data_IF_889505280301
#
_entry.id   IF_889505280301
#
_cell.length_a   1.000
_cell.length_b   1.000
_cell.length_c   1.000
_cell.angle_alpha   90.00
_cell.angle_beta   90.00
_cell.angle_gamma   90.00
#
_symmetry.space_group_name_H-M   'P 1'
#
loop_
_entity.id
_entity.type
_entity.pdbx_description
1 polymer ?
#
# COMPACT_ATOMS: atom_id res chain seq x y z
N UNK A 1 -2.98 -6.43 20.34
CA UNK A 1 -3.56 -5.84 19.70
C UNK A 1 -4.40 -6.63 18.98
N UNK A 2 -5.87 -6.52 19.14
CA UNK A 2 -6.34 -7.26 18.46
C UNK A 2 -7.30 -7.26 16.62
N UNK A 3 -7.51 -7.81 15.66
CA UNK A 3 -7.37 -7.68 14.51
C UNK A 3 -8.21 -6.79 14.06
N UNK A 4 -9.43 -6.62 14.67
CA UNK A 4 -10.35 -5.62 13.81
C UNK A 4 -10.09 -4.27 14.47
N UNK A 5 -8.95 -3.71 15.46
CA UNK A 5 -8.33 -2.51 15.67
C UNK A 5 -7.00 -2.64 14.84
N UNK A 6 -6.23 -4.20 14.45
CA UNK A 6 -4.91 -3.83 13.36
C UNK A 6 -5.99 -2.86 11.90
N UNK A 7 -6.98 -3.71 11.32
CA UNK A 7 -7.36 -3.35 10.51
C UNK A 7 -7.95 -2.27 10.39
N UNK A 8 -8.70 -1.39 11.45
CA UNK A 8 -9.25 0.21 11.83
C UNK A 8 -7.90 1.14 11.04
N UNK A 9 -7.02 0.75 12.27
CA UNK A 9 -4.93 1.88 11.75
C UNK A 9 -4.83 1.72 9.71
N UNK A 10 -5.47 0.24 9.99
CA UNK A 10 -4.39 0.20 8.24
C UNK A 10 -5.57 0.93 7.36
N UNK A 11 -7.01 0.62 7.68
CA UNK A 11 -7.80 1.67 6.73
C UNK A 11 -7.68 3.03 6.68
N UNK A 12 -7.43 3.75 7.83
CA UNK A 12 -7.26 4.94 8.62
C UNK A 12 -6.02 5.76 8.36
N UNK A 13 -4.70 4.72 7.81
CA UNK A 13 -3.56 5.15 7.33
C UNK A 13 -4.00 5.32 5.84
N UNK A 14 -4.36 4.44 5.15
CA UNK A 14 -4.58 4.40 3.85
C UNK A 14 -5.40 5.50 3.12
N UNK A 15 -6.44 5.89 3.73
CA UNK A 15 -7.69 6.76 3.49
C UNK A 15 -6.84 8.11 4.03
N UNK A 16 -5.86 8.40 4.91
CA UNK A 16 -5.43 9.45 4.91
C UNK A 16 -4.17 9.86 4.09
N UNK A 17 -3.36 8.72 3.19
CA UNK A 17 -2.12 8.56 2.43
C UNK A 17 -3.42 8.64 0.83
N UNK A 18 -4.58 8.21 0.98
CA UNK A 18 -5.31 8.64 -0.56
C UNK A 18 -5.88 10.42 -0.52
N UNK A 19 -6.12 10.63 0.51
CA UNK A 19 -6.49 12.01 0.71
C UNK A 19 -5.16 13.05 0.38
N UNK A 20 -4.10 13.06 0.96
CA UNK A 20 -2.90 13.60 0.51
C UNK A 20 -2.33 13.88 -0.99
N UNK A 21 -2.73 12.34 -1.28
CA UNK A 21 -2.45 12.35 -2.93
C UNK A 21 -3.49 13.07 -3.67
N UNK A 22 -4.65 13.10 -3.12
CA UNK A 22 -5.52 13.64 -4.26
C UNK A 22 -5.87 12.68 -5.38
N UNK A 23 -5.92 11.47 -4.84
CA UNK A 23 -6.41 10.79 -5.75
C UNK A 23 -7.72 10.39 -6.17
N UNK A 24 -8.21 11.51 -6.83
CA UNK A 24 -9.56 11.05 -7.82
C UNK A 24 -9.25 10.18 -9.01
N UNK A 25 -9.92 9.63 -9.49
CA UNK A 25 -9.76 9.04 -11.15
C UNK A 25 -9.11 10.02 -12.51
N UNK A 26 -9.17 11.26 -11.80
CA UNK A 26 -8.88 12.19 -12.90
C UNK A 26 -7.71 12.74 -12.62
N UNK A 27 -6.93 12.21 -11.44
CA UNK A 27 -5.65 12.70 -11.18
C UNK A 27 -4.30 12.31 -11.78
N UNK A 28 -4.67 11.31 -12.17
CA UNK A 28 -4.02 10.09 -12.73
C UNK A 28 -3.27 10.12 -14.72
N UNK A 29 -3.76 11.04 -15.23
CA UNK A 29 -3.27 11.59 -16.66
C UNK A 29 -2.70 12.67 -16.69
N UNK A 30 -2.50 13.48 -15.46
CA UNK A 30 -1.28 14.26 -15.63
C UNK A 30 -0.20 14.53 -14.70
N UNK A 31 0.87 14.03 -14.72
CA UNK A 31 1.85 14.03 -13.82
C UNK A 31 3.32 13.33 -14.57
N UNK A 32 3.74 14.35 -15.40
CA UNK A 32 5.16 14.71 -15.61
C UNK A 32 5.65 15.88 -14.74
N UNK A 33 5.87 15.59 -13.54
CA UNK A 33 5.99 16.14 -12.43
C UNK A 33 7.88 16.24 -12.55
N UNK A 34 8.35 17.42 -12.77
CA UNK A 34 9.87 17.60 -12.63
C UNK A 34 10.61 17.22 -11.26
N UNK A 35 9.56 16.54 -10.31
CA UNK A 35 10.48 16.24 -9.22
C UNK A 35 11.22 15.11 -8.91
N UNK A 36 12.20 15.40 -8.12
CA UNK A 36 13.29 14.18 -8.29
C UNK A 36 12.13 12.98 -7.86
N UNK A 37 12.69 11.88 -8.83
CA UNK A 37 11.98 10.84 -7.98
C UNK A 37 13.40 9.89 -7.27
N UNK A 38 12.57 9.12 -6.32
CA UNK A 38 13.43 7.75 -5.68
C UNK A 38 12.37 6.72 -5.81
N UNK A 39 13.61 6.09 -6.17
CA UNK A 39 13.01 4.45 -7.13
C UNK A 39 11.74 4.54 -7.97
N UNK A 40 11.47 5.80 -8.59
CA UNK A 40 10.40 5.69 -9.11
C UNK A 40 9.41 6.65 -8.57
N UNK A 41 8.95 6.46 -7.19
CA UNK A 41 8.43 7.74 -6.76
C UNK A 41 8.57 8.98 -6.39
N UNK A 42 7.84 10.18 -6.52
CA UNK A 42 8.00 10.96 -6.20
C UNK A 42 9.00 11.30 -4.72
N UNK A 43 9.81 12.12 -4.32
CA UNK A 43 10.65 12.41 -3.05
C UNK A 43 9.38 12.81 -2.08
N UNK A 44 8.54 13.86 -2.43
CA UNK A 44 7.41 13.82 -1.60
C UNK A 44 6.40 12.84 -1.28
N UNK A 45 6.46 11.88 -2.22
CA UNK A 45 5.22 10.71 -2.10
C UNK A 45 5.87 9.54 -1.00
N UNK A 46 7.51 9.49 -1.22
CA UNK A 46 8.15 8.98 -0.20
C UNK A 46 7.98 9.58 1.23
N UNK A 47 8.14 10.79 1.05
CA UNK A 47 8.02 11.57 2.37
C UNK A 47 6.95 11.47 3.32
N UNK A 48 5.58 11.43 2.52
CA UNK A 48 3.63 10.88 2.92
C UNK A 48 4.12 9.50 3.36
N UNK A 49 4.83 8.77 2.57
CA UNK A 49 4.69 7.30 3.40
C UNK A 49 5.43 7.10 4.49
N UNK A 50 6.12 7.82 4.28
CA UNK A 50 7.43 7.71 5.49
C UNK A 50 6.69 7.93 7.19
N UNK A 51 6.28 9.50 6.67
CA UNK A 51 5.42 9.76 7.90
C UNK A 51 4.37 8.70 8.34
N UNK A 52 3.14 8.48 7.25
CA UNK A 52 2.23 7.75 7.73
C UNK A 52 2.81 6.34 8.20
N UNK A 53 4.07 5.57 8.08
CA UNK A 53 4.70 5.00 8.87
C UNK A 53 4.93 4.91 10.55
N UNK A 54 5.37 5.97 10.56
CA UNK A 54 5.75 6.72 11.70
C UNK A 54 4.17 7.15 12.81
N UNK A 55 3.68 7.55 12.03
CA UNK A 55 2.35 8.29 12.99
C UNK A 55 1.24 7.17 13.41
N UNK A 56 1.42 5.95 12.78
CA UNK A 56 0.54 4.88 12.62
C UNK A 56 1.19 3.63 13.23
N UNK A 57 2.77 4.04 13.05
CA UNK A 57 3.47 2.83 13.79
C UNK A 57 3.20 1.59 13.59
N UNK A 58 3.71 1.71 11.64
CA UNK A 58 3.07 0.65 11.24
C UNK A 58 4.50 -0.51 10.85
N UNK A 59 4.57 -1.59 11.26
CA UNK A 59 5.39 -2.55 11.48
C UNK A 59 6.03 -2.79 9.57
N UNK A 60 6.93 -3.31 9.80
CA UNK A 60 7.36 -3.44 8.24
C UNK A 60 6.51 -4.40 6.66
N UNK A 61 5.76 -4.89 7.65
CA UNK A 61 4.14 -5.84 6.60
C UNK A 61 3.38 -4.64 6.30
N UNK A 62 2.93 -4.20 7.21
CA UNK A 62 1.80 -3.12 7.53
C UNK A 62 2.35 -2.01 6.59
N UNK A 63 3.57 -1.54 7.01
CA UNK A 63 4.16 -0.53 6.15
C UNK A 63 4.07 -0.90 4.34
N UNK A 64 4.55 -2.11 3.87
CA UNK A 64 4.65 -2.85 2.64
C UNK A 64 2.80 -2.26 2.07
N UNK A 65 2.00 -3.17 2.42
CA UNK A 65 0.99 -3.27 2.60
C UNK A 65 -0.11 -2.00 2.18
N UNK A 66 0.62 -0.72 2.94
CA UNK A 66 -0.01 0.88 2.74
C UNK A 66 1.27 0.98 1.23
N UNK A 67 2.16 1.16 1.38
CA UNK A 67 3.50 1.47 -0.06
C UNK A 67 2.31 0.43 -1.38
N UNK A 68 2.37 -0.67 -1.24
CA UNK A 68 1.67 -1.05 -2.19
C UNK A 68 0.26 -0.87 -2.79
N UNK A 69 -0.71 -0.58 -1.87
CA UNK A 69 -1.96 0.03 -1.98
C UNK A 69 -1.81 1.59 -2.77
N UNK A 70 -1.28 2.45 -1.69
CA UNK A 70 -0.04 3.78 -2.49
C UNK A 70 0.24 4.07 -3.74
N UNK A 71 1.06 2.97 -4.06
CA UNK A 71 1.44 2.94 -5.43
C UNK A 71 0.61 2.33 -6.46
N UNK A 72 0.20 1.44 -6.17
CA UNK A 72 -1.06 0.92 -7.34
C UNK A 72 -2.36 2.22 -7.46
N UNK A 73 -2.68 2.55 -6.18
CA UNK A 73 -3.56 3.90 -6.28
C UNK A 73 -2.84 5.18 -7.18
N UNK A 74 -1.79 5.23 -7.01
CA UNK A 74 -0.94 6.47 -7.77
C UNK A 74 -0.66 5.90 -9.06
N UNK A 75 -0.47 5.07 -9.57
CA UNK A 75 -0.18 4.44 -10.56
C UNK A 75 -1.08 4.01 -11.80
N UNK A 76 -2.58 3.99 -11.42
CA UNK A 76 -3.99 4.06 -11.49
C UNK A 76 -5.02 3.16 -12.03
N UNK A 77 -4.25 1.77 -11.66
CA UNK A 77 -3.56 0.26 -12.21
C UNK A 77 -4.54 -0.39 -11.49
N UNK A 78 -5.60 -0.89 -12.10
CA UNK A 78 -6.19 -2.56 -12.36
C UNK A 78 -5.09 -3.82 -11.57
N UNK A 79 -3.68 -3.37 -12.11
CA UNK A 79 -2.40 -4.19 -11.74
C UNK A 79 -2.24 -4.91 -10.89
N UNK A 80 -1.76 -3.74 -9.70
CA UNK A 80 -1.69 -3.83 -8.24
C UNK A 80 -3.04 -4.89 -7.36
N UNK A 81 -3.96 -4.24 -7.73
CA UNK A 81 -5.61 -5.88 -7.19
C UNK A 81 -4.72 -7.06 -7.84
N UNK A 82 -3.99 -7.12 -9.36
CA UNK A 82 -4.17 -8.32 -9.53
C UNK A 82 -2.45 -8.91 -8.93
N UNK A 83 -1.46 -8.16 -8.80
CA UNK A 83 0.00 -8.64 -7.28
C UNK A 83 -0.71 -8.60 -6.62
N UNK A 84 -1.58 -7.87 -5.65
CA UNK A 84 -1.92 -8.04 -4.52
C UNK A 84 -2.57 -9.09 -4.27
N UNK A 85 -3.29 -10.23 -5.07
CA UNK A 85 -4.04 -11.10 -4.71
C UNK A 85 -3.17 -11.96 -5.13
N UNK A 86 -2.12 -11.72 -6.50
CA UNK A 86 -1.50 -13.14 -6.72
C UNK A 86 -0.56 -13.23 -5.03
N UNK A 87 0.06 -12.15 -4.80
CA UNK A 87 0.80 -12.20 -3.40
C UNK A 87 0.21 -12.64 -2.01
N UNK A 88 -1.01 -12.43 -2.09
CA UNK A 88 -1.67 -13.10 -0.63
C UNK A 88 -2.27 -14.62 -1.19
N UNK A 89 -2.49 -15.01 -2.55
CA UNK A 89 -2.23 -16.44 -2.25
C UNK A 89 -1.13 -17.00 -2.34
N UNK A 90 0.24 -16.57 -2.77
CA UNK A 90 1.30 -17.33 -2.69
C UNK A 90 1.78 -17.25 -0.99
N UNK A 91 1.31 -16.62 -0.33
CA UNK A 91 1.27 -16.68 1.43
C UNK A 91 0.20 -17.17 1.79
N UNK A 92 -1.08 -17.61 1.26
CA UNK A 92 -1.72 -18.66 1.95
C UNK A 92 -1.51 -19.87 1.64
N UNK A 93 -0.77 -19.79 0.17
CA UNK A 93 0.02 -21.36 -0.32
C UNK A 93 0.84 -22.31 1.12
N UNK A 94 2.11 -21.18 0.88
CA UNK A 94 2.97 -20.76 2.04
C UNK A 94 3.02 -21.37 3.41
N UNK A 95 1.96 -20.43 3.95
CA UNK A 95 1.38 -20.60 5.53
C UNK A 95 0.53 -21.96 5.13
N UNK A 96 -0.14 -22.72 4.28
CA UNK A 96 -1.21 -23.70 4.34
C UNK A 96 -0.14 -24.81 4.38
N UNK A 97 0.95 -24.96 3.26
CA UNK A 97 2.11 -25.70 3.66
C UNK A 97 2.81 -25.67 4.95
N UNK A 98 2.92 -24.73 5.44
CA UNK A 98 3.26 -24.83 7.19
C UNK A 98 2.35 -25.70 8.07
N UNK A 99 1.25 -25.58 8.22
CA UNK A 99 0.06 -25.83 9.02
C UNK A 99 -0.39 -26.88 8.45
N UNK A 100 -0.14 -27.74 7.27
CA UNK A 100 -0.56 -29.46 6.98
C UNK A 100 -2.01 -28.85 6.49
N UNK A 101 -2.48 -27.52 5.75
CA UNK A 101 -4.08 -27.95 5.45
C UNK A 101 -3.84 -28.10 3.72
N UNK A 102 -4.76 -28.56 3.29
CA UNK A 102 -4.55 -28.79 2.02
C UNK A 102 -5.78 -27.17 1.75
N UNK A 103 -5.44 -26.65 0.77
CA UNK A 103 -6.56 -25.84 -0.16
C UNK A 103 -7.38 -26.40 -1.22
#
# INVERSE_FOLDING_TARGET
MDIQTKKSILWDAFEELKSRWSVDEKSLEAKDSDEPKINGLPESKVKDLMEIKEKYQLDDLEFLFIVGAAVGFYEGQKNVKDVISKKIMTLNEFVSSIIGREL
#
